data_IF_266749615283
#
_entry.id   IF_266749615283
#
_cell.length_a   1.000
_cell.length_b   1.000
_cell.length_c   1.000
_cell.angle_alpha   90.00
_cell.angle_beta   90.00
_cell.angle_gamma   90.00
#
_symmetry.space_group_name_H-M   'P 1'
#
loop_
_entity.id
_entity.type
_entity.pdbx_description
1 polymer ?
#
# COMPACT_ATOMS: atom_id res chain seq x y z
N UNK A 1 70.28 -1.52 -3.17
CA UNK A 1 69.57 -0.48 -2.15
C UNK A 1 69.24 0.26 -3.00
N UNK A 2 67.18 0.23 -3.08
CA UNK A 2 66.77 0.93 -3.93
C UNK A 2 66.48 1.27 -5.36
N UNK A 3 65.63 0.47 -6.39
CA UNK A 3 64.87 1.13 -7.80
C UNK A 3 63.87 1.62 -7.42
N UNK A 4 63.53 2.55 -8.45
CA UNK A 4 62.47 2.90 -8.93
C UNK A 4 62.43 3.78 -10.17
N UNK A 5 61.97 3.69 -11.32
CA UNK A 5 62.12 4.30 -12.47
C UNK A 5 60.52 4.64 -12.65
N UNK A 6 60.32 6.08 -13.39
CA UNK A 6 58.98 6.13 -13.56
C UNK A 6 58.16 5.44 -14.77
N UNK A 7 56.69 5.45 -14.75
CA UNK A 7 56.11 5.76 -16.21
C UNK A 7 54.95 6.01 -15.48
N UNK A 8 53.80 6.90 -16.38
CA UNK A 8 52.37 7.46 -16.17
C UNK A 8 51.02 6.58 -15.85
N UNK A 9 50.03 7.27 -15.74
CA UNK A 9 48.29 7.20 -15.45
C UNK A 9 47.94 6.14 -16.45
N UNK A 10 47.41 4.76 -16.01
CA UNK A 10 46.52 3.73 -16.50
C UNK A 10 45.27 4.27 -15.48
N UNK A 11 44.05 5.10 -15.36
CA UNK A 11 43.11 4.74 -14.74
C UNK A 11 42.35 3.32 -14.62
N UNK A 12 42.57 2.50 -13.92
CA UNK A 12 41.41 1.24 -13.89
C UNK A 12 40.82 1.67 -12.38
N UNK A 13 39.58 2.45 -12.42
CA UNK A 13 38.45 2.03 -11.20
C UNK A 13 37.96 0.52 -12.04
N UNK A 14 38.44 0.07 -10.62
CA UNK A 14 37.73 -1.27 -10.08
C UNK A 14 36.35 -0.48 -10.03
N UNK A 15 35.28 -0.30 -11.21
CA UNK A 15 34.23 -0.15 -11.16
C UNK A 15 33.14 -0.51 -10.21
N UNK A 16 32.64 0.19 -8.83
CA UNK A 16 31.32 0.27 -8.38
C UNK A 16 30.48 -0.09 -9.63
N UNK A 17 29.66 -0.86 -9.89
CA UNK A 17 28.65 -1.36 -10.28
C UNK A 17 27.74 -1.03 -9.68
N UNK A 18 27.27 0.60 -9.60
CA UNK A 18 26.30 1.19 -8.94
C UNK A 18 24.89 0.99 -9.79
N UNK A 19 23.51 1.22 -9.65
CA UNK A 19 22.71 0.46 -9.12
C UNK A 19 21.65 0.14 -10.39
N UNK A 20 21.43 -1.46 -11.00
CA UNK A 20 20.20 -1.90 -10.67
C UNK A 20 18.74 -1.27 -12.05
N UNK A 21 19.39 -1.52 -13.73
CA UNK A 21 18.34 -1.63 -14.56
C UNK A 21 16.99 -2.25 -13.91
N UNK A 22 16.94 -2.97 -13.10
CA UNK A 22 16.14 -3.57 -12.88
C UNK A 22 14.69 -3.28 -11.80
N UNK A 23 13.53 -2.38 -12.37
CA UNK A 23 12.20 -2.14 -11.81
C UNK A 23 11.72 -3.14 -11.45
N UNK A 24 11.19 -3.14 -10.29
CA UNK A 24 10.13 -3.78 -9.62
C UNK A 24 8.64 -2.93 -10.18
N UNK A 25 7.68 -3.58 -10.96
CA UNK A 25 6.48 -3.23 -11.76
C UNK A 25 5.01 -3.45 -10.65
N UNK A 26 5.11 -4.79 -10.44
CA UNK A 26 4.13 -5.27 -9.09
C UNK A 26 4.73 -6.27 -8.38
N UNK A 27 4.19 -6.50 -7.36
CA UNK A 27 4.36 -8.05 -6.38
C UNK A 27 3.14 -8.29 -5.45
N UNK A 28 3.08 -9.65 -5.10
CA UNK A 28 2.32 -9.59 -4.02
C UNK A 28 2.93 -9.56 -2.83
N UNK A 29 2.28 -8.44 -2.00
CA UNK A 29 3.53 -8.62 -0.57
C UNK A 29 2.64 -9.43 0.12
N UNK A 30 1.26 -9.86 0.22
CA UNK A 30 1.00 -11.51 1.40
C UNK A 30 1.05 -12.33 0.13
N UNK A 31 1.55 -13.35 1.09
CA UNK A 31 1.85 -14.63 0.10
C UNK A 31 1.15 -15.95 1.49
N UNK A 32 0.55 -16.59 0.93
CA UNK A 32 0.41 -17.64 1.44
C UNK A 32 0.73 -19.10 1.53
N UNK A 33 1.32 -19.93 1.80
CA UNK A 33 1.52 -21.51 1.53
C UNK A 33 0.71 -22.37 0.75
N UNK A 34 1.01 -22.91 -0.64
CA UNK A 34 0.12 -23.68 -1.64
C UNK A 34 -0.04 -22.33 -2.49
N UNK A 35 0.51 -21.71 -2.37
CA UNK A 35 -0.56 -20.07 -3.41
C UNK A 35 0.61 -20.19 -4.17
N UNK A 36 0.13 -19.17 -5.64
CA UNK A 36 1.31 -19.00 -6.25
C UNK A 36 1.57 -17.43 -6.45
N UNK A 37 2.58 -16.66 -6.51
CA UNK A 37 2.87 -15.18 -6.18
C UNK A 37 3.56 -14.79 -7.49
N UNK A 38 3.45 -13.62 -7.59
CA UNK A 38 4.23 -12.87 -8.92
C UNK A 38 5.03 -12.05 -8.72
N UNK A 39 6.54 -11.77 -9.05
CA UNK A 39 6.95 -10.42 -9.30
C UNK A 39 6.79 -10.34 -10.62
N UNK A 40 6.05 -8.61 -10.67
CA UNK A 40 6.50 -8.34 -12.14
C UNK A 40 7.72 -7.11 -12.45
N UNK A 41 8.47 -7.51 -13.32
CA UNK A 41 9.71 -6.71 -13.23
C UNK A 41 10.03 -5.90 -14.67
N UNK A 42 10.67 -4.73 -14.87
CA UNK A 42 11.13 -4.50 -16.10
C UNK A 42 12.39 -4.16 -16.11
N UNK A 43 13.32 -4.14 -17.42
CA UNK A 43 15.02 -3.62 -17.13
C UNK A 43 14.83 -2.59 -18.21
N UNK A 44 15.55 -1.52 -17.56
CA UNK A 44 15.84 -0.02 -18.36
C UNK A 44 16.68 0.01 -19.46
N UNK A 45 17.72 -1.17 -18.95
CA UNK A 45 18.63 -0.95 -20.78
C UNK A 45 17.83 -2.55 -21.47
N UNK A 46 17.72 -1.63 -22.85
CA UNK A 46 16.90 -2.09 -24.23
C UNK A 46 17.86 -3.31 -24.38
N UNK A 47 19.09 -3.57 -24.55
CA UNK A 47 19.76 -4.06 -25.34
C UNK A 47 19.88 -5.69 -23.69
N UNK A 48 20.31 -5.18 -22.39
CA UNK A 48 20.22 -6.34 -21.57
C UNK A 48 18.57 -6.89 -22.10
N UNK A 49 17.54 -6.58 -21.66
CA UNK A 49 16.06 -7.01 -22.02
C UNK A 49 15.75 -7.49 -23.14
N UNK A 50 16.40 -7.38 -24.50
CA UNK A 50 15.94 -8.00 -25.37
C UNK A 50 17.22 -9.28 -25.36
N UNK A 51 18.77 -9.43 -25.06
CA UNK A 51 18.79 -10.53 -24.16
C UNK A 51 18.20 -11.59 -23.58
N UNK A 52 17.45 -11.29 -22.27
CA UNK A 52 16.67 -11.90 -21.12
C UNK A 52 15.41 -12.38 -22.29
N UNK A 53 14.81 -11.71 -23.31
CA UNK A 53 13.66 -12.48 -24.14
C UNK A 53 14.83 -13.58 -25.12
N UNK A 54 15.85 -13.91 -25.48
CA UNK A 54 16.65 -14.59 -26.19
C UNK A 54 17.45 -15.36 -26.14
N UNK A 55 18.03 -15.07 -24.72
CA UNK A 55 19.42 -15.83 -24.64
C UNK A 55 19.18 -16.95 -23.71
N UNK A 56 19.59 -18.37 -23.99
CA UNK A 56 19.56 -19.25 -23.09
C UNK A 56 20.23 -19.56 -21.83
N UNK A 57 20.92 -18.59 -21.60
CA UNK A 57 22.20 -18.15 -20.14
C UNK A 57 21.43 -17.36 -19.68
N UNK A 58 20.24 -16.51 -19.99
CA UNK A 58 19.89 -15.46 -18.85
C UNK A 58 18.75 -15.63 -17.88
N UNK A 59 19.08 -15.86 -16.77
CA UNK A 59 18.40 -16.48 -15.80
C UNK A 59 17.60 -15.46 -14.44
N UNK A 60 17.12 -15.75 -13.26
CA UNK A 60 16.24 -14.81 -12.71
C UNK A 60 16.33 -16.14 -11.93
N UNK A 61 17.34 -15.19 -10.76
CA UNK A 61 16.85 -15.94 -9.10
C UNK A 61 16.45 -15.15 -7.91
N UNK A 62 15.35 -15.92 -7.81
CA UNK A 62 14.57 -14.74 -6.28
C UNK A 62 15.51 -16.00 -5.07
N UNK A 63 15.57 -15.04 -4.38
CA UNK A 63 16.13 -15.38 -2.78
C UNK A 63 15.68 -14.97 -1.22
N UNK A 64 14.69 -15.72 -1.01
CA UNK A 64 14.65 -15.31 0.67
C UNK A 64 15.49 -14.99 1.54
N UNK A 65 15.68 -14.17 1.96
CA UNK A 65 16.38 -13.79 3.31
C UNK A 65 15.99 -14.35 4.48
N UNK A 66 16.36 -14.96 5.39
CA UNK A 66 15.75 -14.79 7.37
C UNK A 66 14.76 -13.80 7.85
N UNK A 67 13.21 -14.41 8.07
CA UNK A 67 12.54 -13.34 8.31
C UNK A 67 13.30 -12.38 9.66
N UNK A 68 13.04 -11.07 9.61
CA UNK A 68 13.21 -9.81 10.11
C UNK A 68 11.82 -10.10 10.78
N UNK A 69 12.49 -9.14 12.33
CA UNK A 69 11.40 -8.49 13.19
C UNK A 69 11.09 -7.22 13.57
N UNK A 70 12.02 -6.60 12.87
CA UNK A 70 11.97 -5.22 13.03
C UNK A 70 11.73 -4.15 11.36
N UNK A 71 11.03 -2.85 11.77
CA UNK A 71 11.29 -2.46 10.63
C UNK A 71 12.67 -2.01 10.39
N UNK A 72 13.85 -1.37 10.88
CA UNK A 72 15.24 -1.31 11.20
C UNK A 72 15.42 -1.93 10.72
N UNK A 73 15.51 -3.74 10.60
CA UNK A 73 15.99 -4.51 10.04
C UNK A 73 15.48 -4.89 8.42
N UNK A 74 14.56 -4.63 8.06
CA UNK A 74 13.82 -4.95 7.01
C UNK A 74 14.49 -3.44 6.47
N UNK A 75 14.46 -2.10 6.64
CA UNK A 75 15.20 -1.53 5.94
C UNK A 75 16.49 -0.77 5.73
N UNK A 76 17.33 -1.77 6.68
CA UNK A 76 18.83 -1.82 6.33
C UNK A 76 18.60 -3.27 5.17
N UNK A 77 17.50 -4.61 4.84
CA UNK A 77 17.87 -5.44 4.26
C UNK A 77 17.23 -4.66 3.40
N UNK A 78 16.66 -3.62 2.84
CA UNK A 78 16.43 -3.22 1.33
C UNK A 78 17.35 -2.11 1.27
N UNK A 79 17.90 -1.58 1.79
CA UNK A 79 18.92 -0.50 1.28
C UNK A 79 19.97 -1.44 1.26
N UNK A 80 20.69 -2.46 1.74
CA UNK A 80 21.61 -3.59 1.05
C UNK A 80 21.27 -4.78 1.50
N UNK A 81 22.00 -5.26 1.04
CA UNK A 81 21.53 -7.21 0.65
C UNK A 81 21.67 -7.72 1.83
N UNK A 82 20.78 -8.88 2.39
CA UNK A 82 21.14 -9.36 3.70
C UNK A 82 22.39 -9.95 4.15
N UNK A 83 23.63 -9.96 4.86
CA UNK A 83 24.39 -10.71 4.82
C UNK A 83 24.53 -11.45 5.13
N UNK A 84 22.99 -12.61 5.24
CA UNK A 84 22.91 -13.62 5.57
C UNK A 84 22.37 -14.64 4.77
N UNK A 85 22.68 -15.77 4.38
CA UNK A 85 22.88 -17.13 3.17
C UNK A 85 20.91 -16.89 3.10
N UNK A 86 20.47 -16.91 2.15
CA UNK A 86 19.01 -17.59 1.71
C UNK A 86 18.38 -18.87 2.12
N UNK A 87 17.29 -18.54 2.83
CA UNK A 87 16.44 -19.41 3.82
C UNK A 87 15.82 -20.63 2.32
N UNK A 88 15.92 -19.78 1.04
CA UNK A 88 15.37 -20.52 0.35
C UNK A 88 15.53 -19.58 -1.06
N UNK A 89 15.52 -20.37 -2.29
CA UNK A 89 15.73 -19.90 -3.57
C UNK A 89 14.91 -20.47 -4.65
N UNK A 90 14.81 -19.56 -5.57
CA UNK A 90 14.13 -19.74 -6.61
C UNK A 90 14.90 -19.90 -8.49
N UNK A 91 15.01 -20.42 -8.91
CA UNK A 91 15.56 -19.84 -10.59
C UNK A 91 15.00 -20.83 -11.27
N UNK A 92 14.71 -19.40 -12.70
CA UNK A 92 14.14 -19.61 -14.11
C UNK A 92 14.83 -18.80 -14.89
N UNK A 93 15.25 -19.66 -16.41
CA UNK A 93 15.44 -19.29 -17.68
C UNK A 93 14.57 -17.93 -17.57
N UNK A 94 15.21 -16.47 -18.37
CA UNK A 94 14.44 -15.23 -18.43
C UNK A 94 13.43 -15.23 -19.45
N UNK A 95 14.06 -16.38 -20.82
CA UNK A 95 13.35 -16.66 -22.10
C UNK A 95 12.33 -17.26 -21.66
N UNK A 96 11.78 -18.10 -20.81
CA UNK A 96 10.60 -18.52 -20.54
C UNK A 96 9.95 -18.52 -19.61
N UNK A 97 9.88 -16.70 -19.22
CA UNK A 97 8.88 -16.24 -18.56
C UNK A 97 7.77 -15.46 -18.94
N UNK A 98 6.58 -15.64 -18.66
CA UNK A 98 5.16 -15.02 -18.99
C UNK A 98 6.01 -13.35 -19.33
N UNK A 99 5.32 -12.66 -20.41
CA UNK A 99 5.29 -11.41 -20.40
C UNK A 99 4.16 -10.52 -20.47
N UNK A 100 3.87 -9.66 -19.80
CA UNK A 100 2.51 -8.37 -20.07
C UNK A 100 2.32 -7.85 -21.46
N UNK A 101 0.92 -7.28 -21.26
CA UNK A 101 1.05 -6.51 -23.08
C UNK A 101 1.75 -5.53 -22.97
N UNK A 102 2.89 -4.86 -21.80
CA UNK A 102 3.87 -3.88 -21.96
C UNK A 102 5.24 -4.02 -21.95
N UNK A 103 5.48 -5.80 -22.67
CA UNK A 103 6.59 -6.55 -22.32
C UNK A 103 7.14 -6.89 -21.09
N UNK A 104 6.78 -6.58 -20.14
CA UNK A 104 7.46 -6.80 -18.54
C UNK A 104 7.54 -8.63 -18.07
N UNK A 105 8.45 -8.95 -17.69
CA UNK A 105 8.75 -10.25 -17.21
C UNK A 105 7.51 -10.57 -16.10
N UNK A 106 6.97 -11.82 -16.38
CA UNK A 106 6.49 -12.06 -15.24
C UNK A 106 7.18 -13.60 -14.62
N UNK A 107 7.74 -13.23 -13.03
CA UNK A 107 7.94 -14.66 -12.67
C UNK A 107 6.88 -15.07 -11.83
N UNK A 108 6.19 -16.11 -11.94
CA UNK A 108 5.44 -17.15 -11.09
C UNK A 108 5.80 -17.96 -10.56
N UNK A 109 5.90 -17.29 -9.46
CA UNK A 109 6.45 -18.68 -8.03
C UNK A 109 5.58 -19.52 -7.25
N UNK A 110 5.50 -20.76 -7.34
CA UNK A 110 4.98 -21.67 -5.81
C UNK A 110 5.61 -21.25 -4.98
N UNK A 111 3.97 -20.96 -3.90
CA UNK A 111 5.08 -20.88 -2.48
C UNK A 111 4.99 -21.78 -1.85
N UNK A 112 5.90 -23.20 -2.22
CA UNK A 112 6.12 -24.28 -1.26
C UNK A 112 7.12 -24.65 -2.24
N UNK A 113 6.36 -26.31 -2.47
CA UNK A 113 7.03 -27.61 -3.54
C UNK A 113 7.60 -26.83 -4.82
N UNK A 114 8.20 -26.63 -4.90
CA UNK A 114 8.92 -26.57 -6.78
C UNK A 114 9.12 -25.21 -6.70
N UNK A 115 9.02 -24.22 -5.90
CA UNK A 115 9.43 -22.98 -6.18
C UNK A 115 9.95 -22.07 -4.46
N UNK A 116 9.16 -21.38 -3.87
CA UNK A 116 9.95 -20.49 -2.94
C UNK A 116 9.36 -21.46 -1.42
N UNK A 117 10.36 -22.38 -1.13
CA UNK A 117 9.42 -22.92 0.24
C UNK A 117 9.84 -22.10 1.04
N UNK A 118 9.22 -21.59 2.32
CA UNK A 118 9.08 -20.70 3.06
C UNK A 118 7.91 -21.72 4.62
N UNK A 119 8.74 -21.79 5.66
CA UNK A 119 8.45 -22.53 6.47
C UNK A 119 7.18 -22.04 7.77
N UNK A 120 8.00 -20.69 7.91
CA UNK A 120 7.49 -20.09 8.97
C UNK A 120 7.10 -18.58 8.71
N UNK A 121 5.80 -18.09 9.53
CA UNK A 121 5.04 -17.07 9.67
C UNK A 121 6.53 -15.98 9.67
N UNK A 122 6.18 -14.64 8.68
CA UNK A 122 7.53 -13.60 8.98
C UNK A 122 7.38 -12.59 7.97
N UNK A 123 7.57 -11.39 8.14
CA UNK A 123 8.38 -10.82 7.17
C UNK A 123 9.68 -11.08 5.97
N UNK A 124 9.67 -11.52 5.06
CA UNK A 124 11.09 -12.14 4.67
C UNK A 124 11.85 -11.10 3.37
N UNK A 125 12.92 -10.51 3.52
CA UNK A 125 13.46 -9.75 2.44
C UNK A 125 13.68 -10.82 1.14
N UNK A 126 13.37 -10.26 -0.04
CA UNK A 126 13.22 -10.94 -1.12
C UNK A 126 14.63 -10.15 -2.43
N UNK A 127 15.44 -11.11 -2.64
CA UNK A 127 16.04 -10.38 -3.34
C UNK A 127 16.06 -11.01 -5.11
N UNK A 128 16.14 -10.26 -5.79
CA UNK A 128 15.60 -10.35 -7.23
C UNK A 128 17.36 -10.39 -8.32
N UNK A 129 17.70 -11.44 -8.79
CA UNK A 129 19.06 -11.42 -9.78
C UNK A 129 19.09 -11.52 -10.98
N UNK A 130 19.29 -10.80 -11.83
CA UNK A 130 19.46 -11.42 -13.06
C UNK A 130 20.75 -11.77 -13.44
N UNK A 131 21.49 -12.65 -13.95
CA UNK A 131 22.64 -12.75 -14.46
C UNK A 131 22.45 -13.56 -16.14
N UNK A 132 23.64 -13.37 -16.65
CA UNK A 132 23.67 -13.67 -18.02
C UNK A 132 24.89 -13.95 -18.03
N UNK A 133 24.93 -15.60 -18.91
CA UNK A 133 26.21 -16.32 -18.69
C UNK A 133 27.02 -16.61 -17.72
N UNK A 134 26.19 -16.35 -16.17
CA UNK A 134 26.83 -16.55 -15.14
C UNK A 134 27.25 -15.37 -14.12
N UNK A 135 27.10 -13.90 -15.07
CA UNK A 135 27.53 -12.52 -14.33
C UNK A 135 26.06 -12.11 -14.07
N UNK A 136 26.69 -11.27 -13.18
CA UNK A 136 25.03 -10.98 -12.34
C UNK A 136 25.44 -9.42 -13.11
N UNK A 137 24.05 -9.12 -13.60
CA UNK A 137 23.76 -7.78 -14.53
C UNK A 137 22.87 -6.67 -13.96
N UNK A 138 21.82 -7.09 -13.14
CA UNK A 138 20.71 -6.32 -12.43
C UNK A 138 20.13 -7.24 -11.15
N UNK A 139 20.00 -6.18 -10.46
CA UNK A 139 19.42 -6.36 -9.06
C UNK A 139 18.01 -6.15 -8.08
N UNK A 140 17.48 -6.36 -7.66
CA UNK A 140 16.25 -5.58 -6.92
C UNK A 140 16.53 -6.05 -5.26
N UNK A 141 15.69 -5.53 -4.59
CA UNK A 141 15.66 -5.82 -2.99
C UNK A 141 14.24 -5.65 -2.91
N UNK A 142 13.53 -6.73 -2.13
CA UNK A 142 12.12 -6.11 -1.80
C UNK A 142 11.85 -7.16 -0.41
N UNK A 143 10.27 -6.94 -0.08
CA UNK A 143 10.28 -8.33 0.62
C UNK A 143 8.27 -8.88 0.81
N UNK A 144 8.27 -9.64 1.51
CA UNK A 144 7.20 -10.18 1.32
C UNK A 144 6.42 -10.69 3.02
N UNK A 145 5.35 -10.71 3.06
CA UNK A 145 4.78 -11.08 4.38
C UNK A 145 4.46 -12.83 4.12
N UNK A 146 5.10 -13.50 4.35
CA UNK A 146 4.76 -15.01 4.04
C UNK A 146 3.86 -15.99 5.61
N UNK A 147 2.74 -16.51 5.28
CA UNK A 147 1.92 -17.56 6.06
C UNK A 147 1.72 -18.27 5.71
N UNK A 148 2.28 -19.45 6.43
CA UNK A 148 1.52 -21.21 6.24
C UNK A 148 0.30 -21.11 6.53
N UNK A 149 -0.12 -22.82 6.16
CA UNK A 149 -1.22 -23.22 6.06
C UNK A 149 -2.06 -23.48 7.68
N UNK A 150 -1.23 -23.31 9.07
CA UNK A 150 -1.92 -23.46 10.03
C UNK A 150 -2.04 -22.33 10.78
N UNK A 151 -1.85 -20.79 9.92
CA UNK A 151 -1.63 -19.81 10.44
C UNK A 151 -2.97 -19.39 10.32
N UNK A 152 -3.52 -19.69 11.79
CA UNK A 152 -5.08 -18.88 12.18
C UNK A 152 -4.94 -17.87 12.10
N UNK A 153 -5.31 -17.14 10.61
CA UNK A 153 -5.33 -15.91 11.27
C UNK A 153 -6.59 -15.41 11.97
N UNK A 154 -6.64 -14.74 13.12
CA UNK A 154 -7.57 -13.80 13.72
C UNK A 154 -7.50 -12.88 12.30
N UNK A 155 -8.26 -13.45 11.56
CA UNK A 155 -8.71 -12.10 10.31
C UNK A 155 -8.78 -11.20 11.36
N UNK A 156 -8.69 -9.56 11.60
CA UNK A 156 -9.47 -8.84 12.35
C UNK A 156 -10.99 -8.86 11.05
N UNK A 157 -11.91 -9.01 11.84
CA UNK A 157 -12.99 -8.97 10.97
C UNK A 157 -13.31 -7.24 10.74
N UNK A 158 -12.33 -6.34 9.88
CA UNK A 158 -12.73 -5.06 9.62
C UNK A 158 -13.23 -5.54 7.71
N UNK A 159 -14.73 -5.27 7.98
CA UNK A 159 -15.27 -4.79 7.02
C UNK A 159 -15.59 -3.51 6.20
N UNK A 160 -14.64 -2.15 5.90
CA UNK A 160 -14.44 -1.26 5.81
C UNK A 160 -15.44 -0.84 4.64
N UNK A 161 -16.61 0.12 5.25
CA UNK A 161 -17.64 0.78 4.71
C UNK A 161 -17.61 2.45 4.35
N UNK A 162 -17.35 2.33 3.30
CA UNK A 162 -16.94 4.03 2.85
C UNK A 162 -18.40 4.78 2.32
N UNK A 163 -19.06 5.42 3.29
CA UNK A 163 -19.95 6.59 3.29
C UNK A 163 -19.58 7.12 1.92
N UNK A 164 -20.46 8.01 1.30
CA UNK A 164 -20.64 9.01 0.04
C UNK A 164 -19.13 9.84 0.57
N UNK A 165 -18.38 9.72 -1.11
CA UNK A 165 -17.83 11.07 -0.62
C UNK A 165 -18.65 11.99 -1.30
N UNK A 166 -18.63 13.53 -0.73
CA UNK A 166 -19.29 14.72 -1.02
C UNK A 166 -18.59 15.37 -1.86
N UNK A 167 -17.10 14.51 -3.05
CA UNK A 167 -16.36 15.27 -3.54
C UNK A 167 -16.87 15.31 -5.07
N UNK A 168 -17.99 14.90 -5.18
CA UNK A 168 -18.29 15.14 -5.96
C UNK A 168 -19.95 15.79 -6.54
N UNK A 169 -20.23 16.45 -5.06
CA UNK A 169 -21.00 17.34 -4.92
C UNK A 169 -20.54 18.47 -3.97
N UNK A 170 -21.61 19.68 -3.75
CA UNK A 170 -21.23 21.09 -3.32
C UNK A 170 -20.99 20.56 -1.93
N UNK A 171 -20.66 21.13 -0.70
CA UNK A 171 -20.57 20.98 0.58
C UNK A 171 -22.09 21.26 1.34
N UNK A 172 -22.84 20.41 1.99
CA UNK A 172 -24.09 20.47 2.58
C UNK A 172 -24.33 22.27 3.06
N UNK A 173 -23.19 22.48 3.85
CA UNK A 173 -23.57 24.25 4.51
C UNK A 173 -22.75 24.78 3.14
N UNK A 174 -23.87 25.63 2.44
CA UNK A 174 -23.87 26.79 1.21
C UNK A 174 -23.34 28.11 2.04
N UNK A 175 -22.66 28.60 0.95
CA UNK A 175 -22.50 29.96 1.14
C UNK A 175 -23.33 31.21 1.79
N UNK A 176 -24.77 30.93 1.62
CA UNK A 176 -25.92 31.39 1.66
C UNK A 176 -27.03 31.05 2.82
N UNK A 177 -26.08 30.08 3.78
CA UNK A 177 -26.31 29.90 5.04
C UNK A 177 -26.85 28.13 5.24
N UNK A 178 -27.74 28.50 3.75
CA UNK A 178 -28.45 27.12 3.17
C UNK A 178 -27.77 26.05 3.93
N UNK A 179 -29.18 24.76 4.06
CA UNK A 179 -28.67 23.38 4.66
C UNK A 179 -29.05 22.39 3.25
N UNK A 180 -27.94 22.09 2.55
CA UNK A 180 -28.74 21.26 1.35
C UNK A 180 -27.51 20.32 0.88
N UNK A 181 -27.84 18.69 1.26
CA UNK A 181 -27.56 17.58 1.23
C UNK A 181 -27.81 17.13 0.02
N UNK A 182 -27.21 16.28 -0.90
CA UNK A 182 -28.00 16.02 -2.03
C UNK A 182 -28.18 14.74 -2.27
N UNK A 183 -28.58 14.61 -3.35
CA UNK A 183 -29.31 13.34 -3.49
C UNK A 183 -28.27 11.98 -3.63
N UNK A 184 -27.13 12.46 -4.16
CA UNK A 184 -25.86 11.10 -4.39
C UNK A 184 -25.40 11.12 -3.09
N UNK A 185 -25.16 11.88 -1.84
CA UNK A 185 -24.79 11.76 -0.63
C UNK A 185 -25.74 11.53 0.08
N UNK A 186 -27.43 11.53 -0.22
CA UNK A 186 -28.40 11.10 0.50
C UNK A 186 -28.59 9.67 0.44
N UNK A 187 -28.35 8.98 -1.05
CA UNK A 187 -28.42 7.58 -1.23
C UNK A 187 -27.18 6.65 -1.20
N UNK A 188 -26.39 7.64 -0.86
CA UNK A 188 -25.17 6.77 -0.38
C UNK A 188 -24.74 6.68 1.17
N UNK A 189 -25.46 6.92 2.05
CA UNK A 189 -25.69 6.83 3.36
C UNK A 189 -26.86 6.25 3.38
N UNK A 190 -27.98 6.10 2.42
CA UNK A 190 -28.73 5.40 2.91
C UNK A 190 -28.67 3.50 2.46
N UNK A 191 -27.86 3.47 1.59
CA UNK A 191 -27.04 1.92 1.50
C UNK A 191 -25.83 1.78 2.45
N UNK A 192 -25.52 2.80 2.90
CA UNK A 192 -24.54 2.44 4.19
C UNK A 192 -25.17 2.46 5.21
N UNK A 193 -26.89 3.15 5.82
CA UNK A 193 -27.59 1.97 6.76
C UNK A 193 -27.81 0.56 6.48
N UNK A 194 -28.51 0.52 5.02
CA UNK A 194 -28.86 -0.59 5.03
C UNK A 194 -27.88 -1.61 5.38
N UNK A 195 -26.52 -1.47 4.44
CA UNK A 195 -25.48 -2.37 4.90
C UNK A 195 -24.91 -2.36 6.47
N UNK A 196 -24.70 -1.83 7.16
CA UNK A 196 -24.60 -1.00 8.35
C UNK A 196 -25.92 -2.15 9.31
N UNK A 197 -26.79 -2.24 8.96
CA UNK A 197 -27.98 -2.41 9.65
C UNK A 197 -27.77 -4.03 9.53
N UNK A 198 -27.31 -4.41 8.59
CA UNK A 198 -27.48 -6.11 8.33
C UNK A 198 -26.92 -6.98 9.38
N UNK A 199 -27.11 -8.25 9.57
CA UNK A 199 -26.85 -8.98 10.40
C UNK A 199 -25.23 -9.29 10.04
N UNK A 200 -24.48 -9.23 10.84
CA UNK A 200 -22.93 -8.98 9.72
C UNK A 200 -22.02 -8.90 11.02
N UNK A 201 -20.87 -8.85 11.00
CA UNK A 201 -19.46 -9.30 12.11
C UNK A 201 -19.26 -7.24 12.16
N UNK A 202 -18.39 -6.86 12.65
CA UNK A 202 -17.95 -5.17 13.03
C UNK A 202 -17.76 -4.48 11.81
N UNK A 203 -17.82 -3.23 11.46
CA UNK A 203 -17.65 -2.75 10.47
C UNK A 203 -16.59 -1.62 10.89
N UNK A 204 -15.88 -1.11 10.02
CA UNK A 204 -15.04 0.31 10.42
C UNK A 204 -15.75 1.53 8.88
N UNK A 205 -16.05 1.80 9.66
CA UNK A 205 -17.24 3.17 9.10
C UNK A 205 -16.24 4.44 8.64
N UNK A 206 -16.51 5.05 7.31
CA UNK A 206 -15.97 5.98 6.83
C UNK A 206 -16.60 7.08 6.05
N UNK A 207 -17.75 7.83 7.40
CA UNK A 207 -18.31 8.41 6.56
C UNK A 207 -17.54 10.18 7.22
N UNK A 208 -18.08 11.29 5.85
CA UNK A 208 -17.27 12.35 5.87
C UNK A 208 -18.02 13.01 6.94
N UNK A 209 -17.62 13.96 7.97
CA UNK A 209 -17.98 14.46 9.15
C UNK A 209 -19.54 15.74 8.26
N UNK A 210 -18.81 16.74 7.56
CA UNK A 210 -18.92 17.62 6.77
C UNK A 210 -21.42 17.41 6.48
N UNK A 211 -21.28 16.20 5.93
CA UNK A 211 -22.30 15.62 5.38
C UNK A 211 -23.48 14.75 6.32
N UNK A 212 -22.50 14.56 7.47
CA UNK A 212 -23.60 14.19 9.24
C UNK A 212 -24.06 15.30 9.43
N UNK A 213 -22.86 16.50 9.63
CA UNK A 213 -23.35 17.81 10.31
C UNK A 213 -24.76 18.89 9.44
N UNK A 214 -24.72 18.51 7.86
CA UNK A 214 -25.67 18.85 7.06
C UNK A 214 -26.71 18.35 7.26
N UNK A 215 -26.69 17.11 7.78
CA UNK A 215 -28.12 16.31 8.02
C UNK A 215 -28.13 16.26 9.71
N UNK A 216 -27.47 16.76 10.17
CA UNK A 216 -28.29 17.15 11.98
C UNK A 216 -28.67 18.77 11.94
N UNK A 217 -28.28 19.80 10.56
CA UNK A 217 -28.97 21.11 10.50
C UNK A 217 -30.00 20.98 9.26
N UNK A 218 -30.17 19.89 8.97
CA UNK A 218 -31.46 19.74 8.04
C UNK A 218 -32.67 20.01 8.78
N UNK A 219 -33.71 20.46 8.52
CA UNK A 219 -34.64 20.77 8.78
C UNK A 219 -35.70 19.83 8.12
N UNK A 220 -35.21 18.90 6.86
CA UNK A 220 -36.09 17.83 6.16
C UNK A 220 -36.28 16.94 7.20
N UNK A 221 -37.95 16.49 6.96
CA UNK A 221 -38.28 14.86 7.92
C UNK A 221 -37.78 14.21 7.12
N UNK A 222 -37.02 13.44 6.09
CA UNK A 222 -36.34 12.43 5.37
C UNK A 222 -34.59 12.44 5.62
N UNK A 223 -34.43 13.84 5.90
CA UNK A 223 -33.00 13.61 6.30
C UNK A 223 -32.67 13.19 7.96
N UNK A 224 -33.75 14.14 8.65
CA UNK A 224 -33.99 13.71 10.15
C UNK A 224 -33.99 12.24 10.23
N UNK A 225 -34.89 11.56 9.45
CA UNK A 225 -34.97 10.00 10.00
C UNK A 225 -33.74 9.69 9.39
N UNK A 226 -32.74 9.88 8.30
CA UNK A 226 -31.64 9.16 7.73
C UNK A 226 -30.75 9.12 8.71
N UNK A 227 -30.59 10.52 9.16
CA UNK A 227 -29.29 10.65 11.11
C UNK A 227 -29.92 9.84 11.97
N UNK A 228 -30.97 9.86 12.32
CA UNK A 228 -31.06 8.81 13.38
C UNK A 228 -30.83 7.12 13.15
N UNK A 229 -31.38 6.64 11.55
CA UNK A 229 -30.76 5.75 11.68
C UNK A 229 -29.59 5.22 10.60
N UNK A 230 -28.66 6.18 10.64
CA UNK A 230 -27.49 6.41 10.44
C UNK A 230 -26.75 6.45 12.02
N UNK A 231 -26.99 7.10 13.02
CA UNK A 231 -26.71 6.79 14.28
C UNK A 231 -26.83 6.17 15.04
N UNK A 232 -27.53 4.59 14.89
CA UNK A 232 -27.58 3.79 15.15
C UNK A 232 -26.85 2.77 14.71
N UNK A 233 -26.54 3.22 13.39
CA UNK A 233 -25.48 2.15 12.43
C UNK A 233 -24.07 2.91 13.29
N UNK A 234 -23.91 3.76 13.27
CA UNK A 234 -22.88 4.32 13.83
C UNK A 234 -22.01 3.88 15.20
N UNK A 235 -22.99 3.99 16.01
CA UNK A 235 -22.68 3.26 17.48
C UNK A 235 -22.36 1.68 17.85
N UNK A 236 -23.05 1.06 16.46
CA UNK A 236 -22.76 -0.36 16.51
C UNK A 236 -20.90 -0.58 15.91
N UNK A 237 -20.74 0.14 15.29
CA UNK A 237 -19.06 0.04 14.40
C UNK A 237 -18.63 1.28 14.56
N UNK A 238 -17.09 0.82 14.46
CA UNK A 238 -15.58 1.84 14.63
C UNK A 238 -16.12 3.21 13.35
N UNK A 239 -15.46 4.19 13.82
CA UNK A 239 -15.75 5.52 12.28
C UNK A 239 -13.59 5.64 12.54
N UNK A 240 -13.69 5.82 11.72
CA UNK A 240 -12.52 6.15 10.97
C UNK A 240 -12.38 8.06 11.26
N UNK A 241 -11.11 8.50 11.82
CA UNK A 241 -11.18 10.01 11.76
C UNK A 241 -10.68 10.56 10.55
N UNK A 242 -11.90 11.51 10.10
CA UNK A 242 -11.34 12.10 8.77
C UNK A 242 -11.47 13.70 8.68
N UNK A 243 -11.15 14.51 7.89
CA UNK A 243 -10.66 16.31 8.10
C UNK A 243 -12.40 16.58 8.05
N UNK A 244 -13.13 17.50 8.47
CA UNK A 244 -14.42 17.90 8.14
C UNK A 244 -15.11 18.08 7.01
N UNK A 245 -14.24 18.69 5.66
CA UNK A 245 -14.22 18.19 4.30
C UNK A 245 -13.01 17.89 3.76
N UNK A 246 -13.32 17.04 2.91
CA UNK A 246 -12.08 15.75 2.14
C UNK A 246 -11.24 17.02 1.95
N UNK A 247 -9.90 17.23 1.98
CA UNK A 247 -8.77 17.67 2.35
C UNK A 247 -7.47 16.67 2.23
N UNK A 248 -6.58 16.70 1.07
CA UNK A 248 -5.61 15.80 0.81
C UNK A 248 -4.13 16.07 1.62
N UNK A 249 -3.93 15.51 2.02
CA UNK A 249 -2.56 15.70 3.22
C UNK A 249 -1.29 15.94 2.65
N UNK A 250 -1.31 15.49 1.20
CA UNK A 250 -0.15 15.98 0.76
C UNK A 250 0.12 17.38 0.47
N UNK A 251 -1.44 17.57 -0.80
CA UNK A 251 -1.41 19.27 -1.35
C UNK A 251 -1.75 20.12 -0.37
N UNK A 252 -2.13 20.25 1.15
CA UNK A 252 -1.93 20.92 2.32
C UNK A 252 -0.98 20.70 2.66
N UNK A 253 -0.20 19.97 2.74
CA UNK A 253 1.56 20.15 3.18
C UNK A 253 2.21 21.39 2.11
N UNK A 254 2.39 20.38 0.67
CA UNK A 254 2.61 21.32 -0.30
C UNK A 254 2.06 22.92 -0.59
N UNK A 255 1.17 22.93 -0.10
CA UNK A 255 0.48 24.52 -0.04
C UNK A 255 0.59 24.77 1.29
N UNK A 256 1.48 24.51 2.87
CA UNK A 256 1.87 25.28 3.55
C UNK A 256 0.13 25.53 4.64
N UNK A 257 -0.83 24.37 4.26
CA UNK A 257 -1.38 24.53 4.91
C UNK A 257 -1.83 23.21 5.87
N UNK A 258 -0.63 22.99 6.40
CA UNK A 258 -1.26 22.40 7.37
C UNK A 258 -1.61 22.24 8.65
N UNK A 259 -1.80 23.53 9.09
CA UNK A 259 -2.67 23.84 10.22
C UNK A 259 -4.41 24.14 10.18
N UNK A 260 -4.54 24.52 8.64
CA UNK A 260 -6.18 24.53 8.28
C UNK A 260 -6.19 22.84 7.92
N UNK A 261 -5.15 22.16 8.11
CA UNK A 261 -5.60 20.86 7.99
C UNK A 261 -5.91 19.80 8.95
N UNK A 262 -5.21 20.37 10.17
CA UNK A 262 -4.82 19.95 11.18
C UNK A 262 -6.55 20.46 12.40
N UNK A 263 -6.75 21.93 11.83
CA UNK A 263 -8.30 22.21 12.16
C UNK A 263 -9.30 21.56 11.75
N UNK A 264 -9.21 21.01 10.93
CA UNK A 264 -10.40 20.41 9.85
C UNK A 264 -10.46 19.14 9.85
N UNK A 265 -9.11 18.37 10.67
CA UNK A 265 -9.16 17.12 11.03
C UNK A 265 -9.82 16.73 12.81
N UNK A 266 -9.65 17.90 13.50
CA UNK A 266 -10.14 18.38 14.73
C UNK A 266 -11.66 18.58 14.38
N UNK A 267 -11.82 19.56 13.90
CA UNK A 267 -13.46 19.93 13.57
C UNK A 267 -14.53 18.47 13.13
N UNK A 268 -13.53 17.55 12.17
CA UNK A 268 -14.23 16.29 11.57
C UNK A 268 -14.37 15.52 12.80
N UNK A 269 -13.00 15.43 13.65
CA UNK A 269 -12.93 14.55 14.87
C UNK A 269 -14.41 15.06 15.74
N UNK A 270 -14.81 16.31 16.19
CA UNK A 270 -15.32 16.67 17.17
C UNK A 270 -17.25 16.34 17.03
N UNK A 271 -17.16 16.72 15.42
CA UNK A 271 -18.62 16.38 14.67
C UNK A 271 -19.15 14.44 15.08
N UNK A 272 -17.85 13.70 14.50
CA UNK A 272 -17.90 12.27 14.53
C UNK A 272 -18.38 11.96 16.22
N UNK A 273 -17.85 12.64 17.02
CA UNK A 273 -17.79 12.30 18.36
C UNK A 273 -19.04 12.29 18.92
N UNK A 274 -20.02 13.31 18.63
CA UNK A 274 -21.23 13.53 18.73
C UNK A 274 -22.29 12.38 18.12
N UNK A 275 -21.94 12.14 17.29
CA UNK A 275 -22.66 10.90 16.73
C UNK A 275 -22.82 9.46 17.16
N UNK A 276 -21.18 9.48 17.20
CA UNK A 276 -20.51 8.09 17.15
C UNK A 276 -21.26 7.18 19.07
N UNK A 277 -21.68 8.28 19.31
CA UNK A 277 -21.82 7.50 20.87
C UNK A 277 -21.23 7.32 21.64
N UNK A 278 -20.43 6.01 22.39
CA UNK A 278 -19.63 4.81 22.68
C UNK A 278 -19.17 4.53 22.21
N UNK A 279 -19.17 4.42 21.14
CA UNK A 279 -18.41 3.84 19.65
C UNK A 279 -16.84 4.52 19.39
N UNK A 280 -15.88 3.70 19.35
CA UNK A 280 -14.51 4.37 19.82
C UNK A 280 -14.33 4.92 17.88
N UNK A 281 -13.42 6.23 17.73
CA UNK A 281 -13.22 6.52 16.55
C UNK A 281 -11.74 6.31 16.35
N UNK A 282 -11.57 5.83 15.73
CA UNK A 282 -9.99 5.11 14.89
C UNK A 282 -9.39 6.06 14.78
N UNK A 283 -8.40 6.52 15.90
CA UNK A 283 -7.53 7.59 15.64
C UNK A 283 -6.01 7.14 14.79
N UNK A 284 -5.78 5.55 14.56
CA UNK A 284 -4.57 5.29 13.70
C UNK A 284 -4.78 4.77 12.38
N UNK A 285 -6.02 4.91 12.00
CA UNK A 285 -6.05 4.47 10.83
C UNK A 285 -6.69 5.85 9.50
N UNK A 286 -6.34 5.75 8.42
CA UNK A 286 -6.42 6.53 8.02
C UNK A 286 -6.56 6.09 6.08
N UNK A 287 -7.85 6.77 5.58
CA UNK A 287 -8.36 6.72 4.18
C UNK A 287 -7.63 7.67 3.13
N UNK A 288 -7.27 7.20 2.49
CA UNK A 288 -6.71 8.33 1.94
C UNK A 288 -7.65 8.54 0.28
N UNK A 289 -7.98 9.19 -0.44
CA UNK A 289 -8.43 9.46 -1.60
C UNK A 289 -7.75 9.28 -2.83
N UNK A 290 -6.62 9.93 -2.55
CA UNK A 290 -5.44 10.20 -3.32
C UNK A 290 -4.30 9.24 -2.54
N UNK A 291 -3.19 8.58 -3.80
CA UNK A 291 -1.93 8.57 -3.05
C UNK A 291 -1.50 9.40 -2.22
N UNK A 292 -0.91 8.38 -1.19
CA UNK A 292 0.11 9.88 -0.11
C UNK A 292 1.59 9.65 -0.59
N UNK A 293 2.01 10.76 -0.99
CA UNK A 293 3.33 11.37 -1.02
C UNK A 293 4.21 11.32 0.31
N UNK A 294 5.94 11.61 -0.02
CA UNK A 294 6.45 12.36 1.39
C UNK A 294 5.37 13.61 2.40
N UNK A 295 5.38 14.31 1.87
CA UNK A 295 4.19 15.50 2.01
C UNK A 295 3.22 14.84 3.14
N UNK A 296 2.43 14.36 2.67
CA UNK A 296 1.53 13.56 3.28
C UNK A 296 2.02 12.47 4.63
N UNK A 297 2.95 12.16 4.28
CA UNK A 297 3.00 11.32 5.39
C UNK A 297 3.90 12.04 6.77
N UNK A 298 4.28 13.16 6.47
CA UNK A 298 4.75 14.62 7.40
C UNK A 298 3.65 14.79 8.00
N UNK A 299 2.83 15.51 8.17
CA UNK A 299 2.09 16.32 8.66
C UNK A 299 0.99 16.15 9.53
#
# INVERSE_FOLDING_TARGET
MFLLVIFQMVNIHHASAAPSDLRLIAQNFNVASDRQFRFVFNVSDDQLREQLGESNTATITVRAYPAVTTTAELTAALDSQPDAEPVAVFGALTRRLERTSTGDFVVLIAAGRGGLSLRTDGIYPIGLDIAVGGELRARITTAINFFGPTTAFTKMKVSLLVGAPATTGKPASQPDGSIAVDSPARNALENLVSIGSAEGGPLTLAIEPEVIDGLARSSSADDIALLTRLEAVMQRHESVRMPYVPFDPSSAQRASLGVPFRELLTTGRDVLDVHNGEAPLNSQAWIARQPLDKDGVEI
#
